data_IF_321768298843
#
_entry.id   IF_321768298843
#
_cell.length_a   1.000
_cell.length_b   1.000
_cell.length_c   1.000
_cell.angle_alpha   90.00
_cell.angle_beta   90.00
_cell.angle_gamma   90.00
#
_symmetry.space_group_name_H-M   'P 1'
#
loop_
_entity.id
_entity.type
_entity.pdbx_description
1 polymer ?
#
# COMPACT_ATOMS: atom_id res chain seq x y z
N UNK A 1 9.28 8.73 -38.51
CA UNK A 1 8.63 9.94 -38.11
C UNK A 1 8.93 9.81 -36.59
N UNK A 2 9.85 11.44 -36.42
CA UNK A 2 10.18 11.39 -35.19
C UNK A 2 9.08 11.83 -34.17
N UNK A 3 8.99 11.43 -33.15
CA UNK A 3 7.99 11.70 -32.32
C UNK A 3 8.44 13.05 -32.19
N UNK A 4 7.11 14.03 -31.76
CA UNK A 4 7.74 15.58 -31.73
C UNK A 4 7.39 15.46 -29.97
N UNK A 5 8.59 16.50 -29.26
CA UNK A 5 9.11 16.63 -28.37
C UNK A 5 7.88 16.84 -27.31
N UNK A 6 6.72 17.48 -27.55
CA UNK A 6 5.72 17.23 -26.85
C UNK A 6 5.12 15.96 -26.77
N UNK A 7 4.88 15.23 -27.90
CA UNK A 7 4.46 13.58 -27.37
C UNK A 7 5.40 13.20 -26.26
N UNK A 8 6.24 13.25 -26.23
CA UNK A 8 6.88 12.53 -25.44
C UNK A 8 7.08 12.66 -23.43
N UNK A 9 7.24 13.91 -23.63
CA UNK A 9 6.74 14.85 -22.45
C UNK A 9 5.57 14.61 -22.43
N UNK A 10 4.36 14.16 -22.91
CA UNK A 10 3.20 13.72 -22.40
C UNK A 10 3.17 12.50 -21.81
N UNK A 11 3.57 11.44 -22.78
CA UNK A 11 4.00 10.14 -22.41
C UNK A 11 4.32 10.10 -20.79
N UNK A 12 5.76 10.93 -20.10
CA UNK A 12 6.25 10.93 -19.42
C UNK A 12 5.64 10.95 -18.07
N UNK A 13 4.53 12.53 -18.23
CA UNK A 13 3.27 12.44 -17.28
C UNK A 13 2.59 11.64 -17.13
N UNK A 14 2.08 11.07 -18.23
CA UNK A 14 0.97 10.06 -18.16
C UNK A 14 1.45 8.82 -17.24
N UNK A 15 2.62 8.30 -17.56
CA UNK A 15 3.68 7.24 -16.82
C UNK A 15 3.89 7.52 -15.04
N UNK A 16 3.88 9.20 -14.88
CA UNK A 16 4.29 9.39 -13.58
C UNK A 16 2.80 9.50 -12.82
N UNK A 17 1.99 10.03 -13.33
CA UNK A 17 0.63 9.92 -12.90
C UNK A 17 0.05 8.40 -12.43
N UNK A 18 0.13 7.69 -13.45
CA UNK A 18 0.16 6.35 -13.24
C UNK A 18 0.96 5.42 -12.98
N UNK A 19 2.39 5.95 -12.07
CA UNK A 19 3.33 5.39 -11.36
C UNK A 19 2.61 5.67 -9.74
N UNK A 20 2.65 7.00 -9.46
CA UNK A 20 2.23 7.60 -8.62
C UNK A 20 1.21 7.07 -7.42
N UNK A 21 -0.19 6.65 -8.55
CA UNK A 21 -1.41 6.28 -8.68
C UNK A 21 -1.38 4.85 -7.81
N UNK A 22 -0.54 4.01 -8.63
CA UNK A 22 -0.65 2.49 -7.85
C UNK A 22 0.24 2.85 -6.35
N UNK A 23 1.81 3.61 -6.41
CA UNK A 23 2.29 3.75 -4.84
C UNK A 23 1.00 3.82 -3.99
N UNK A 24 0.13 4.87 -4.20
CA UNK A 24 -0.94 4.95 -3.04
C UNK A 24 -2.06 3.72 -3.03
N UNK A 25 -1.99 2.87 -4.34
CA UNK A 25 -2.72 1.66 -3.42
C UNK A 25 -2.04 0.88 -2.59
N UNK A 26 -0.64 0.60 -3.23
CA UNK A 26 -0.24 0.08 -2.18
C UNK A 26 0.25 0.02 -1.10
N UNK A 27 -0.03 1.58 -0.64
CA UNK A 27 -0.50 1.34 1.08
C UNK A 27 -1.78 0.77 1.40
N UNK A 28 -1.57 -0.36 1.94
CA UNK A 28 -2.71 -1.41 2.35
C UNK A 28 -3.31 -0.25 3.51
N UNK A 29 -4.30 -0.05 3.57
CA UNK A 29 -5.40 0.13 4.39
C UNK A 29 -5.22 -0.37 5.54
N UNK A 30 -4.91 -0.07 6.87
CA UNK A 30 -4.72 -1.14 7.87
C UNK A 30 -6.28 -1.53 8.16
N UNK A 31 -6.26 -3.00 8.10
CA UNK A 31 -7.30 -3.82 8.12
C UNK A 31 -8.12 -4.22 9.59
N UNK A 32 -6.83 -3.83 10.45
CA UNK A 32 -7.30 -4.07 11.67
C UNK A 32 -6.21 -3.59 13.03
N UNK A 33 -6.33 -3.75 14.17
CA UNK A 33 -5.87 -2.92 15.18
C UNK A 33 -5.89 -4.28 16.34
N UNK A 34 -4.08 -4.02 16.59
CA UNK A 34 -3.93 -5.25 17.31
C UNK A 34 -4.15 -5.15 19.19
N UNK A 35 -5.09 -6.26 19.33
CA UNK A 35 -5.88 -6.10 20.94
C UNK A 35 -4.42 -5.78 21.93
N UNK A 36 -3.01 -6.02 21.39
CA UNK A 36 -2.01 -6.10 22.54
C UNK A 36 -1.58 -4.27 22.52
N UNK A 37 -1.15 -3.90 21.44
CA UNK A 37 -0.02 -2.86 21.59
C UNK A 37 -1.07 -1.49 21.06
N UNK A 38 -2.59 -2.25 20.55
CA UNK A 38 -3.31 -0.95 19.94
C UNK A 38 -2.61 -0.66 18.52
N UNK A 39 -1.65 -1.08 17.60
CA UNK A 39 -0.99 -0.52 16.60
C UNK A 39 -2.03 -0.53 15.51
N UNK A 40 -2.33 -0.33 14.53
CA UNK A 40 -2.83 -0.31 12.87
C UNK A 40 -1.96 -1.19 12.77
N UNK A 41 -2.30 -2.31 11.98
CA UNK A 41 -1.42 -3.09 10.90
C UNK A 41 -2.17 -3.85 9.59
N UNK A 42 -1.44 -4.39 8.69
CA UNK A 42 -1.93 -4.60 7.39
C UNK A 42 -2.76 -5.81 7.66
N UNK A 43 -3.10 -6.72 6.89
CA UNK A 43 -3.94 -7.90 6.78
C UNK A 43 -2.64 -8.96 6.34
N UNK A 44 -1.42 -8.53 6.01
CA UNK A 44 -0.11 -9.46 5.79
C UNK A 44 0.47 -8.80 7.06
N UNK A 45 0.15 -8.55 7.68
CA UNK A 45 1.32 -7.67 9.34
C UNK A 45 0.78 -8.69 10.13
N UNK A 46 0.02 -9.28 10.63
CA UNK A 46 -0.74 -10.24 11.25
C UNK A 46 -1.34 -11.02 11.15
N UNK A 47 -2.25 -11.98 12.17
CA UNK A 47 -2.94 -12.59 12.49
C UNK A 47 -4.35 -12.02 12.86
N UNK A 48 -5.24 -12.30 12.37
CA UNK A 48 -7.11 -11.63 11.96
C UNK A 48 -7.63 -12.78 12.30
N UNK A 49 -8.29 -13.28 13.48
CA UNK A 49 -9.41 -13.81 13.23
C UNK A 49 -10.72 -12.96 13.77
N UNK A 50 -12.24 -13.58 13.75
CA UNK A 50 -13.41 -13.26 14.19
C UNK A 50 -13.07 -12.60 16.20
N UNK A 51 -12.32 -13.24 16.25
CA UNK A 51 -12.40 -12.80 17.82
C UNK A 51 -11.38 -11.82 18.19
N UNK A 52 -9.93 -12.28 17.28
CA UNK A 52 -8.90 -11.39 18.10
C UNK A 52 -8.27 -10.85 16.57
N UNK A 53 -7.61 -9.85 16.65
CA UNK A 53 -6.38 -9.39 15.95
C UNK A 53 -5.36 -9.09 16.47
N UNK A 54 -3.86 -9.66 16.09
CA UNK A 54 -2.88 -9.52 16.75
C UNK A 54 -1.95 -8.95 15.69
N UNK A 55 -1.13 -8.14 15.52
CA UNK A 55 0.48 -7.71 15.18
C UNK A 55 1.09 -8.85 14.92
N UNK A 56 2.31 -9.25 14.02
CA UNK A 56 3.22 -9.93 14.13
C UNK A 56 4.11 -9.74 15.60
N UNK A 57 4.53 -8.30 15.63
CA UNK A 57 5.32 -7.75 16.53
C UNK A 57 4.64 -8.22 18.09
N UNK A 58 3.51 -8.77 18.26
CA UNK A 58 3.34 -8.78 19.59
C UNK A 58 2.74 -10.74 19.33
N UNK A 59 2.17 -11.17 18.37
CA UNK A 59 2.74 -12.67 18.42
C UNK A 59 4.04 -13.49 18.07
N UNK A 60 4.57 -12.61 18.27
CA UNK A 60 6.15 -13.26 18.47
C UNK A 60 6.76 -13.51 17.26
N UNK A 61 6.18 -13.34 16.01
CA UNK A 61 7.24 -13.13 14.53
C UNK A 61 7.99 -12.29 13.99
#
# INVERSE_FOLDING_TARGET
MPFTDEEKRRWHEEKRAREHRRERLYRSKPVAICIHCQNPFGINDGVITDEVALCDICNGD
#
